data_IF_752054342791
#
_entry.id   IF_752054342791
#
_cell.length_a   1.000
_cell.length_b   1.000
_cell.length_c   1.000
_cell.angle_alpha   90.00
_cell.angle_beta   90.00
_cell.angle_gamma   90.00
#
_symmetry.space_group_name_H-M   'P 1'
#
loop_
_entity.id
_entity.type
_entity.pdbx_description
1 polymer ?
#
# COMPACT_ATOMS: atom_id res chain seq x y z
N UNK A 1 -21.58 -13.52 -6.80
CA UNK A 1 -21.98 -12.15 -6.68
C UNK A 1 -23.42 -11.83 -5.76
N UNK A 2 -24.40 -12.53 -5.99
CA UNK A 2 -25.81 -12.53 -5.07
C UNK A 2 -25.39 -12.86 -3.79
N UNK A 3 -24.78 -14.35 -4.06
CA UNK A 3 -24.38 -14.78 -2.48
C UNK A 3 -23.62 -13.90 -1.50
N UNK A 4 -22.56 -13.75 -2.10
CA UNK A 4 -21.80 -12.45 -1.02
C UNK A 4 -22.02 -11.32 -0.96
N UNK A 5 -23.48 -10.59 -1.50
CA UNK A 5 -24.10 -9.76 -1.19
C UNK A 5 -25.13 -9.89 -0.04
N UNK A 6 -25.82 -11.41 -0.41
CA UNK A 6 -26.69 -11.40 0.77
C UNK A 6 -25.87 -11.68 2.03
N UNK A 7 -24.78 -12.88 2.36
CA UNK A 7 -23.99 -12.88 3.51
C UNK A 7 -23.64 -11.71 4.08
N UNK A 8 -23.51 -10.63 3.02
CA UNK A 8 -22.87 -9.24 3.72
C UNK A 8 -24.38 -8.91 4.48
N UNK A 9 -25.68 -8.77 3.82
CA UNK A 9 -26.58 -8.71 4.87
C UNK A 9 -27.23 -9.15 5.69
N UNK A 10 -26.44 -10.57 5.59
CA UNK A 10 -26.83 -11.22 7.22
C UNK A 10 -25.89 -10.75 7.94
N UNK A 11 -24.50 -10.43 7.78
CA UNK A 11 -23.66 -10.31 8.96
C UNK A 11 -24.03 -8.91 9.34
N UNK A 12 -24.41 -8.05 8.64
CA UNK A 12 -24.55 -6.75 8.86
C UNK A 12 -26.00 -5.89 8.44
N UNK A 13 -26.84 -6.73 9.11
CA UNK A 13 -28.41 -6.39 8.88
C UNK A 13 -28.55 -4.94 9.04
N UNK A 14 -28.09 -4.10 10.13
CA UNK A 14 -28.71 -2.88 10.05
C UNK A 14 -28.22 -1.70 9.10
N UNK A 15 -27.09 -2.20 8.23
CA UNK A 15 -26.17 -1.22 7.52
C UNK A 15 -26.84 -2.01 6.04
N UNK A 16 -26.96 -3.03 5.56
CA UNK A 16 -27.14 -3.35 4.19
C UNK A 16 -28.57 -3.82 4.15
N UNK A 17 -28.95 -3.31 3.19
CA UNK A 17 -30.23 -3.83 2.06
C UNK A 17 -30.14 -4.13 0.95
N UNK A 18 -30.72 -5.26 0.85
CA UNK A 18 -30.76 -5.96 -0.60
C UNK A 18 -32.17 -6.05 -1.41
N UNK A 19 -32.29 -5.38 -2.58
CA UNK A 19 -33.65 -5.15 -3.17
C UNK A 19 -32.73 -5.92 -4.45
N UNK A 20 -34.20 -6.45 -5.13
CA UNK A 20 -34.21 -6.68 -6.08
C UNK A 20 -35.10 -6.07 -7.41
N UNK A 21 -34.58 -5.55 -8.37
CA UNK A 21 -35.72 -4.61 -9.15
C UNK A 21 -35.92 -5.61 -10.58
N UNK A 22 -37.04 -5.92 -10.81
CA UNK A 22 -37.90 -5.64 -12.00
C UNK A 22 -37.87 -4.93 -12.95
N UNK A 23 -36.58 -4.45 -14.21
CA UNK A 23 -37.12 -3.71 -14.48
C UNK A 23 -37.88 -3.76 -16.07
N UNK A 24 -38.25 -4.71 -16.06
CA UNK A 24 -39.24 -4.64 -17.71
C UNK A 24 -40.98 -4.38 -17.34
N UNK A 25 -41.07 -4.56 -15.84
CA UNK A 25 -42.02 -4.67 -15.12
C UNK A 25 -41.86 -3.42 -14.49
N UNK A 26 -40.90 -2.58 -13.86
CA UNK A 26 -41.02 -1.45 -13.53
C UNK A 26 -39.47 -0.62 -13.74
N UNK A 27 -39.73 0.17 -14.70
CA UNK A 27 -38.28 0.74 -15.38
C UNK A 27 -38.26 2.50 -14.58
N UNK A 28 -39.56 2.97 -13.92
CA UNK A 28 -39.21 3.88 -13.56
C UNK A 28 -38.26 3.88 -12.03
N UNK A 29 -38.30 2.86 -11.85
CA UNK A 29 -37.61 2.13 -10.29
C UNK A 29 -36.41 2.35 -10.31
N UNK A 30 -35.34 2.50 -11.61
CA UNK A 30 -34.17 2.80 -12.26
C UNK A 30 -34.09 3.94 -13.00
N UNK A 31 -34.81 4.73 -13.52
CA UNK A 31 -34.50 6.09 -13.77
C UNK A 31 -33.41 6.94 -13.53
N UNK A 32 -33.61 6.81 -11.86
CA UNK A 32 -32.06 8.02 -11.10
C UNK A 32 -31.04 7.43 -11.11
N UNK A 33 -31.01 6.33 -11.70
CA UNK A 33 -29.26 5.69 -12.11
C UNK A 33 -29.08 6.22 -13.14
N UNK A 34 -29.83 6.45 -14.02
CA UNK A 34 -29.05 6.96 -15.77
C UNK A 34 -28.77 8.19 -15.36
N UNK A 35 -27.08 8.19 -16.08
CA UNK A 35 -26.54 9.51 -15.63
C UNK A 35 -27.07 10.22 -16.74
N UNK A 36 -27.43 9.74 -17.89
CA UNK A 36 -28.22 9.94 -19.19
C UNK A 36 -29.34 10.13 -19.64
N UNK A 37 -29.84 10.19 -20.57
CA UNK A 37 -31.29 9.67 -21.16
C UNK A 37 -31.20 8.55 -21.94
N UNK A 38 -29.56 8.48 -22.48
CA UNK A 38 -29.21 7.70 -23.62
C UNK A 38 -28.34 6.11 -22.67
N UNK A 39 -28.26 6.29 -21.28
CA UNK A 39 -27.88 5.28 -20.77
C UNK A 39 -28.83 4.45 -20.62
N UNK A 40 -28.51 3.05 -20.92
CA UNK A 40 -29.27 2.15 -20.73
C UNK A 40 -28.80 0.86 -19.65
N UNK A 41 -29.78 0.96 -18.65
CA UNK A 41 -29.14 -0.29 -17.28
C UNK A 41 -29.83 -1.62 -18.04
N UNK A 42 -29.42 -2.58 -17.60
CA UNK A 42 -29.22 -3.98 -17.64
C UNK A 42 -29.80 -4.87 -16.65
N UNK A 43 -30.70 -6.04 -17.39
CA UNK A 43 -30.92 -6.48 -15.46
C UNK A 43 -29.96 -7.26 -14.34
N UNK A 44 -28.86 -7.37 -15.50
CA UNK A 44 -27.34 -7.67 -15.06
C UNK A 44 -26.84 -6.74 -14.19
N UNK A 45 -27.28 -5.58 -14.00
CA UNK A 45 -26.16 -5.08 -13.33
C UNK A 45 -26.35 -4.82 -12.07
N UNK A 46 -25.52 -4.39 -11.38
CA UNK A 46 -25.59 -4.38 -9.87
C UNK A 46 -25.19 -2.75 -8.75
N UNK A 47 -26.08 -2.35 -8.52
CA UNK A 47 -26.45 -1.23 -8.23
C UNK A 47 -25.89 -0.66 -6.62
N UNK A 48 -25.10 -0.12 -6.24
CA UNK A 48 -24.54 0.64 -4.68
C UNK A 48 -25.55 2.02 -4.87
N UNK A 49 -25.94 1.83 -3.98
CA UNK A 49 -26.74 3.15 -3.36
C UNK A 49 -26.45 3.46 -1.89
N UNK A 50 -25.78 4.51 -1.49
CA UNK A 50 -25.81 5.08 -0.24
C UNK A 50 -26.34 7.11 -0.30
N UNK A 51 -27.90 6.91 0.55
CA UNK A 51 -28.24 8.29 0.47
C UNK A 51 -28.66 8.88 -1.07
N UNK A 52 -27.62 9.73 -1.56
CA UNK A 52 -28.07 10.29 -2.82
C UNK A 52 -26.61 9.53 -3.98
N UNK A 53 -25.80 9.14 -3.15
CA UNK A 53 -24.73 8.50 -3.99
C UNK A 53 -25.06 6.77 -4.61
N UNK A 54 -24.43 7.06 -5.86
CA UNK A 54 -24.70 5.59 -6.16
C UNK A 54 -23.40 5.22 -7.67
N UNK A 55 -23.42 4.18 -7.62
CA UNK A 55 -22.51 3.25 -8.65
C UNK A 55 -22.97 2.07 -9.06
N UNK A 56 -23.03 1.95 -10.71
CA UNK A 56 -23.55 1.10 -11.18
C UNK A 56 -22.74 -0.05 -11.77
N UNK A 57 -22.18 -0.98 -11.16
CA UNK A 57 -21.55 -2.02 -12.03
C UNK A 57 -22.27 -3.19 -13.16
N UNK A 58 -21.07 -3.31 -14.26
CA UNK A 58 -21.92 -4.59 -14.83
C UNK A 58 -21.48 -6.00 -14.13
N UNK A 59 -22.36 -6.69 -14.48
CA UNK A 59 -22.32 -8.66 -13.51
C UNK A 59 -20.79 -8.90 -13.89
N UNK A 60 -20.22 -9.01 -15.00
CA UNK A 60 -18.95 -9.51 -15.39
C UNK A 60 -17.71 -8.86 -14.73
N UNK A 61 -17.93 -7.46 -14.40
CA UNK A 61 -16.98 -6.79 -13.43
C UNK A 61 -16.56 -7.82 -12.50
N UNK A 62 -17.63 -8.23 -11.46
CA UNK A 62 -17.02 -9.07 -10.52
C UNK A 62 -16.08 -10.63 -10.80
N UNK A 63 -16.05 -10.52 -11.93
CA UNK A 63 -15.16 -12.05 -12.56
C UNK A 63 -14.60 -11.43 -13.27
N UNK A 64 -13.23 -12.74 -13.14
CA UNK A 64 -12.09 -12.67 -13.95
C UNK A 64 -12.32 -13.47 -15.13
N UNK A 65 -11.63 -12.92 -16.36
CA UNK A 65 -11.96 -13.48 -17.62
C UNK A 65 -10.46 -13.27 -18.01
N UNK A 66 -9.83 -14.67 -19.12
CA UNK A 66 -8.85 -14.17 -19.87
C UNK A 66 -8.86 -13.39 -21.04
N UNK A 67 -7.89 -13.05 -21.64
CA UNK A 67 -7.97 -11.94 -23.03
C UNK A 67 -9.10 -12.22 -23.80
N UNK A 68 -8.52 -13.57 -24.17
CA UNK A 68 -9.56 -13.69 -25.50
C UNK A 68 -10.83 -15.16 -25.47
N UNK A 69 -11.50 -14.81 -23.67
CA UNK A 69 -12.46 -15.45 -23.49
C UNK A 69 -13.34 -14.57 -22.75
N UNK A 70 -15.06 -15.51 -22.85
CA UNK A 70 -15.72 -14.51 -22.27
C UNK A 70 -16.44 -14.97 -21.10
N UNK A 71 -15.59 -16.29 -20.89
CA UNK A 71 -15.70 -17.59 -19.75
C UNK A 71 -15.34 -16.81 -18.82
N UNK A 72 -15.72 -17.08 -17.18
CA UNK A 72 -15.12 -16.71 -16.20
C UNK A 72 -14.08 -17.62 -15.42
N UNK A 73 -13.29 -17.73 -15.26
CA UNK A 73 -12.41 -18.99 -14.24
C UNK A 73 -12.22 -18.61 -13.21
N UNK A 74 -12.67 -16.89 -12.76
CA UNK A 74 -12.14 -16.52 -11.03
C UNK A 74 -13.12 -16.03 -10.84
N UNK A 75 -13.27 -15.58 -9.39
CA UNK A 75 -14.53 -14.35 -8.72
C UNK A 75 -13.60 -13.18 -8.34
N UNK A 76 -14.04 -12.15 -8.45
CA UNK A 76 -13.20 -10.87 -7.68
C UNK A 76 -14.26 -10.20 -7.12
N UNK A 77 -15.35 -10.32 -6.82
CA UNK A 77 -16.63 -10.18 -6.47
C UNK A 77 -16.20 -9.34 -5.17
N UNK A 78 -15.51 -9.92 -3.83
CA UNK A 78 -15.61 -9.48 -2.38
C UNK A 78 -14.92 -8.11 -2.38
N UNK A 79 -14.17 -7.97 -3.79
CA UNK A 79 -12.88 -6.32 -3.77
C UNK A 79 -13.45 -5.23 -4.49
N UNK A 80 -14.57 -5.85 -5.71
CA UNK A 80 -15.85 -4.97 -6.24
C UNK A 80 -16.77 -4.15 -5.37
N UNK A 81 -17.39 -5.60 -4.55
CA UNK A 81 -18.13 -4.95 -4.08
C UNK A 81 -17.61 -4.36 -2.59
N UNK A 82 -16.68 -4.14 -2.20
CA UNK A 82 -16.13 -3.55 -1.24
C UNK A 82 -15.52 -2.03 -1.74
N UNK A 83 -15.11 -2.03 -2.60
CA UNK A 83 -14.70 -0.54 -3.21
C UNK A 83 -16.18 -0.01 -3.63
N UNK A 84 -16.91 -0.61 -4.18
CA UNK A 84 -18.62 0.56 -4.40
C UNK A 84 -18.95 0.57 -3.39
N UNK A 85 -18.78 -0.14 -1.80
CA UNK A 85 -19.49 0.33 -1.02
C UNK A 85 -18.84 1.34 -0.18
N UNK A 86 -17.46 2.04 -0.48
CA UNK A 86 -16.53 3.14 -0.23
C UNK A 86 -16.60 4.14 -1.07
N UNK A 87 -16.83 3.73 -2.58
CA UNK A 87 -17.35 5.04 -2.88
C UNK A 87 -18.23 5.69 -2.99
N UNK A 88 -19.81 5.10 -2.94
CA UNK A 88 -20.73 5.66 -2.46
C UNK A 88 -20.83 6.12 -0.65
N UNK A 89 -20.27 5.61 0.21
CA UNK A 89 -20.19 5.98 1.36
C UNK A 89 -19.65 7.14 1.81
N UNK A 90 -18.81 7.49 0.90
CA UNK A 90 -17.74 8.79 1.37
C UNK A 90 -18.00 9.73 0.68
N UNK A 91 -18.42 10.90 1.64
CA UNK A 91 -18.89 12.28 1.24
C UNK A 91 -18.11 12.80 0.24
N UNK A 92 -16.63 12.62 0.17
CA UNK A 92 -15.59 13.33 -0.84
C UNK A 92 -14.57 12.51 -0.82
N UNK A 93 -14.58 11.72 -2.71
CA UNK A 93 -13.43 11.03 -2.50
C UNK A 93 -11.89 11.70 -2.54
N UNK A 94 -11.35 10.98 -1.35
CA UNK A 94 -9.59 11.99 -1.33
C UNK A 94 -9.18 11.99 -2.35
N UNK A 95 -7.93 12.36 -2.69
CA UNK A 95 -6.93 12.14 -4.16
C UNK A 95 -5.55 11.86 -3.36
N UNK A 96 -5.46 10.70 -3.98
CA UNK A 96 -4.27 9.98 -4.13
C UNK A 96 -2.81 10.55 -5.78
N UNK A 97 -2.07 11.15 -5.51
CA UNK A 97 -1.27 11.37 -6.17
C UNK A 97 0.02 10.59 -6.74
N UNK A 98 0.31 10.13 -7.90
CA UNK A 98 1.36 9.59 -8.23
C UNK A 98 2.50 10.41 -8.92
N UNK A 99 3.80 10.12 -8.31
CA UNK A 99 4.92 11.43 -8.79
C UNK A 99 5.14 10.91 -9.76
N UNK A 100 5.61 11.59 -10.53
CA UNK A 100 6.18 11.53 -12.07
C UNK A 100 7.67 11.95 -12.40
N UNK A 101 8.06 13.37 -12.03
CA UNK A 101 9.29 14.03 -12.25
C UNK A 101 10.56 12.92 -11.74
N UNK A 102 10.47 11.89 -11.39
CA UNK A 102 12.00 11.33 -10.64
C UNK A 102 12.26 9.72 -11.84
N UNK A 103 11.93 10.18 -13.14
CA UNK A 103 11.59 8.64 -13.89
C UNK A 103 11.22 7.49 -13.85
N UNK A 104 9.94 7.82 -13.14
CA UNK A 104 8.69 6.59 -12.60
C UNK A 104 8.09 6.23 -13.89
N UNK A 105 8.38 4.56 -13.67
CA UNK A 105 7.77 4.30 -15.18
C UNK A 105 5.90 3.96 -14.80
N UNK A 106 5.42 5.22 -15.39
CA UNK A 106 3.70 5.20 -15.08
C UNK A 106 2.82 3.76 -15.91
N UNK A 107 3.27 3.39 -16.77
CA UNK A 107 2.86 2.37 -17.78
C UNK A 107 3.04 0.93 -17.31
N UNK A 108 4.25 0.66 -15.95
CA UNK A 108 4.11 -0.52 -15.53
C UNK A 108 2.89 -0.81 -14.21
N UNK A 109 2.72 0.21 -14.05
CA UNK A 109 1.29 0.11 -12.66
C UNK A 109 0.18 0.98 -13.11
N UNK A 110 -0.60 0.56 -14.10
CA UNK A 110 -1.39 0.48 -14.73
C UNK A 110 -2.51 0.09 -13.53
N UNK A 111 -2.32 -1.47 -13.08
CA UNK A 111 -3.28 -2.12 -12.45
C UNK A 111 -3.22 -1.59 -11.13
N UNK A 112 -2.36 -1.10 -10.65
CA UNK A 112 -1.69 -0.30 -9.07
C UNK A 112 -3.09 1.17 -9.39
N UNK A 113 -2.93 1.43 -10.39
CA UNK A 113 -3.87 2.67 -10.37
C UNK A 113 -5.16 2.50 -10.40
N UNK A 114 -5.12 1.85 -11.17
CA UNK A 114 -6.53 1.16 -10.81
C UNK A 114 -7.53 0.41 -9.76
N UNK A 115 -6.96 -0.04 -8.83
CA UNK A 115 -6.44 -0.86 -7.33
C UNK A 115 -6.99 0.60 -6.34
N UNK A 116 -5.71 1.55 -6.66
CA UNK A 116 -6.36 3.16 -5.93
C UNK A 116 -7.67 3.76 -5.85
N UNK A 117 -8.00 3.75 -7.49
CA UNK A 117 -9.10 4.58 -7.65
C UNK A 117 -10.33 3.27 -7.45
N UNK A 118 -10.20 2.11 -7.08
CA UNK A 118 -11.54 1.27 -6.82
C UNK A 118 -11.36 1.23 -5.57
N UNK A 119 -10.05 1.11 -4.60
CA UNK A 119 -10.31 1.62 -3.27
C UNK A 119 -10.67 3.26 -2.86
N UNK A 120 -11.45 4.19 -4.07
CA UNK A 120 -12.05 5.48 -3.45
C UNK A 120 -11.36 6.87 -3.83
N UNK A 121 -10.40 6.30 -4.40
CA UNK A 121 -9.48 7.45 -4.54
C UNK A 121 -9.63 8.50 -6.31
N UNK A 122 -10.03 9.40 -6.08
CA UNK A 122 -9.29 10.21 -7.21
C UNK A 122 -7.70 10.49 -7.55
N UNK A 123 -7.59 9.73 -8.65
CA UNK A 123 -6.15 9.48 -8.97
C UNK A 123 -5.57 10.56 -9.84
N UNK A 124 -4.84 10.94 -9.72
CA UNK A 124 -3.73 12.32 -10.28
C UNK A 124 -2.37 12.13 -10.23
N UNK A 125 -1.81 12.27 -11.40
CA UNK A 125 0.02 12.70 -10.91
C UNK A 125 0.21 13.75 -10.83
N UNK A 126 1.17 13.84 -10.06
CA UNK A 126 1.84 14.93 -9.28
C UNK A 126 3.32 15.43 -10.31
N UNK A 127 4.05 16.38 -10.23
CA UNK A 127 5.45 16.67 -10.45
C UNK A 127 5.78 17.48 -9.07
N UNK A 128 6.27 16.76 -7.86
CA UNK A 128 6.61 17.71 -6.94
C UNK A 128 7.51 19.06 -6.92
N UNK A 129 8.53 18.86 -8.09
CA UNK A 129 9.30 20.25 -7.96
C UNK A 129 8.36 21.22 -8.61
N UNK A 130 6.86 21.44 -9.45
CA UNK A 130 6.22 22.46 -9.92
C UNK A 130 5.24 22.34 -9.40
N UNK A 131 4.50 21.53 -8.54
CA UNK A 131 3.25 21.36 -8.58
C UNK A 131 2.80 21.21 -7.11
N UNK A 132 1.83 21.43 -6.52
CA UNK A 132 1.89 22.28 -5.13
C UNK A 132 0.79 20.90 -4.74
N UNK A 133 1.08 20.20 -3.87
CA UNK A 133 0.19 19.08 -2.96
C UNK A 133 -1.63 19.37 -3.03
N UNK A 134 -2.58 18.66 -4.23
CA UNK A 134 -3.71 19.20 -3.78
C UNK A 134 -4.18 18.91 -2.10
N UNK A 135 -5.11 19.79 -1.41
CA UNK A 135 -5.53 19.49 -0.23
C UNK A 135 -6.67 18.79 0.09
N UNK A 136 -6.75 18.09 -0.87
CA UNK A 136 -7.70 16.80 -0.76
C UNK A 136 -7.15 15.36 -0.78
N UNK A 137 -5.51 15.41 -1.21
CA UNK A 137 -4.89 14.51 -1.33
C UNK A 137 -4.74 13.97 0.01
N UNK A 138 -4.66 12.48 0.02
CA UNK A 138 -4.19 11.92 1.36
C UNK A 138 -3.22 10.41 1.29
N UNK A 139 -2.79 10.39 -0.30
CA UNK A 139 -1.77 9.13 0.21
C UNK A 139 -0.63 9.58 -1.56
N UNK A 140 0.26 9.53 -1.70
CA UNK A 140 1.06 10.26 -1.98
C UNK A 140 1.94 8.73 -2.33
N UNK A 141 2.38 8.68 -4.21
CA UNK A 141 2.61 7.42 -4.45
C UNK A 141 3.78 7.75 -5.11
N UNK A 142 5.10 7.05 -4.85
CA UNK A 142 6.35 6.95 -5.58
C UNK A 142 6.26 5.58 -5.88
N UNK A 143 6.62 5.29 -7.21
CA UNK A 143 7.16 3.72 -7.84
C UNK A 143 8.12 4.24 -8.97
N UNK A 144 8.87 3.14 -8.07
CA UNK A 144 10.33 2.74 -9.07
C UNK A 144 10.86 4.25 -9.90
N UNK A 145 11.38 4.78 -8.71
CA UNK A 145 11.75 6.32 -8.89
C UNK A 145 13.45 5.80 -9.85
N UNK A 146 13.72 7.07 -10.44
CA UNK A 146 15.61 6.78 -11.27
C UNK A 146 15.94 7.80 -10.83
N UNK A 147 15.40 8.65 -10.34
CA UNK A 147 16.26 10.14 -9.91
C UNK A 147 16.10 10.80 -8.83
N UNK A 148 17.08 11.10 -7.74
CA UNK A 148 16.55 11.50 -6.47
C UNK A 148 16.11 12.78 -6.26
N UNK A 149 15.58 13.01 -5.46
CA UNK A 149 14.75 13.60 -5.01
C UNK A 149 15.49 15.41 -4.58
N UNK A 150 14.67 16.13 -4.66
CA UNK A 150 15.46 17.45 -4.09
C UNK A 150 15.14 18.14 -2.94
N UNK A 151 16.74 18.10 -2.54
CA UNK A 151 16.48 18.13 -0.68
C UNK A 151 16.17 19.48 -0.05
N UNK A 152 16.12 19.68 0.91
CA UNK A 152 16.17 20.99 2.10
C UNK A 152 16.65 21.90 1.51
N UNK A 153 16.16 23.38 1.12
CA UNK A 153 16.19 24.09 0.57
C UNK A 153 17.04 25.43 2.43
N UNK A 154 18.96 24.98 2.03
CA UNK A 154 19.06 25.19 3.13
C UNK A 154 19.36 26.87 2.55
N UNK A 155 19.51 27.86 3.47
CA UNK A 155 20.06 29.26 3.75
C UNK A 155 19.30 30.16 2.33
N UNK A 156 18.19 30.37 2.02
CA UNK A 156 17.49 31.36 1.12
C UNK A 156 18.51 30.66 -0.67
N UNK A 157 18.20 29.45 -1.03
CA UNK A 157 18.06 28.81 -2.32
C UNK A 157 17.02 29.17 -2.97
N UNK A 158 16.68 29.63 -3.93
CA UNK A 158 15.27 30.11 -4.45
C UNK A 158 14.48 28.56 -5.38
N UNK A 159 15.13 27.36 -4.89
CA UNK A 159 14.23 26.09 -5.33
C UNK A 159 13.59 25.89 -4.41
N UNK A 160 12.55 25.02 -5.16
CA UNK A 160 11.65 24.33 -4.03
C UNK A 160 12.21 22.82 -3.73
N UNK A 161 11.95 22.55 -2.39
CA UNK A 161 12.48 21.50 -2.03
C UNK A 161 11.21 20.39 -2.16
N UNK A 162 11.53 19.18 -2.36
CA UNK A 162 10.40 18.41 -3.07
C UNK A 162 9.90 17.25 -1.64
N UNK A 163 11.70 17.34 -0.44
CA UNK A 163 11.09 16.58 0.54
C UNK A 163 10.87 18.46 1.65
N UNK A 164 10.88 19.44 1.46
CA UNK A 164 9.87 19.90 2.43
C UNK A 164 8.26 19.73 1.97
N UNK A 165 7.96 19.61 0.46
CA UNK A 165 6.61 19.36 0.36
C UNK A 165 5.80 17.91 0.88
N UNK A 166 6.77 17.06 0.36
CA UNK A 166 6.79 15.68 1.58
C UNK A 166 6.27 15.69 2.83
N UNK A 167 7.14 16.65 3.83
CA UNK A 167 7.20 15.91 5.00
C UNK A 167 6.04 17.48 5.58
N UNK A 168 6.04 18.37 4.77
CA UNK A 168 4.62 19.05 5.34
C UNK A 168 3.09 18.37 4.96
N UNK A 169 3.46 17.60 3.85
CA UNK A 169 1.85 16.33 3.21
C UNK A 169 1.91 15.61 4.61
N UNK A 170 3.04 14.83 5.08
CA UNK A 170 2.90 13.40 6.45
C UNK A 170 2.54 14.36 7.66
N UNK A 171 3.11 15.92 7.66
CA UNK A 171 2.47 16.47 8.85
C UNK A 171 1.20 16.51 8.89
N UNK A 172 0.17 16.58 8.35
CA UNK A 172 -1.46 16.78 8.11
C UNK A 172 -1.60 15.35 8.36
N UNK A 173 -1.28 14.33 8.53
CA UNK A 173 -1.61 12.80 8.99
C UNK A 173 -2.06 12.26 7.68
N UNK A 174 -1.27 12.24 6.84
CA UNK A 174 -1.36 11.78 5.33
C UNK A 174 -0.59 10.79 5.05
N UNK A 175 -0.32 9.94 3.92
CA UNK A 175 0.34 8.42 4.11
C UNK A 175 1.30 8.46 2.56
N UNK A 176 2.58 8.36 2.37
CA UNK A 176 3.38 7.68 1.32
C UNK A 176 3.55 6.85 1.69
N UNK A 177 3.42 6.17 0.20
CA UNK A 177 3.90 4.89 -0.22
C UNK A 177 5.45 5.07 -1.45
N UNK A 178 5.96 3.93 -1.33
CA UNK A 178 7.24 4.14 -1.89
C UNK A 178 7.66 2.76 -2.26
N UNK A 179 7.54 2.50 -3.64
CA UNK A 179 8.31 1.04 -4.32
C UNK A 179 9.75 1.14 -4.74
N UNK A 180 10.27 0.21 -4.20
CA UNK A 180 11.81 0.38 -4.75
C UNK A 180 12.39 -0.86 -5.05
N UNK A 181 13.14 -1.64 -5.95
CA UNK A 181 13.34 -3.14 -6.22
C UNK A 181 15.38 -2.94 -6.14
N UNK A 182 15.84 -4.30 -6.78
CA UNK A 182 17.24 -4.41 -6.27
C UNK A 182 17.60 -3.89 -7.52
N UNK A 183 17.24 -3.35 -8.28
CA UNK A 183 17.46 -2.16 -9.52
C UNK A 183 17.87 -0.68 -9.29
N UNK A 184 17.24 -0.40 -8.15
CA UNK A 184 16.58 0.77 -7.70
C UNK A 184 17.88 1.97 -7.23
N UNK A 185 18.30 3.26 -8.37
CA UNK A 185 19.60 3.89 -7.83
C UNK A 185 19.51 4.04 -6.45
N UNK A 186 21.05 5.06 -6.16
CA UNK A 186 20.55 5.50 -4.87
C UNK A 186 20.51 6.80 -4.83
N UNK A 187 19.92 7.25 -4.24
CA UNK A 187 19.18 8.50 -3.96
C UNK A 187 19.00 9.10 -2.31
N UNK A 188 20.44 9.83 -2.20
CA UNK A 188 20.86 9.83 -1.03
C UNK A 188 19.73 11.24 -0.76
N UNK A 189 19.26 11.58 -0.84
CA UNK A 189 18.10 12.97 -0.55
C UNK A 189 17.39 12.07 -0.05
N UNK A 190 16.34 11.48 -0.68
CA UNK A 190 15.15 11.07 -0.40
C UNK A 190 15.45 9.48 0.89
N UNK A 191 16.78 9.09 0.34
CA UNK A 191 17.26 7.84 1.54
C UNK A 191 17.55 8.44 3.34
N UNK A 192 18.21 9.78 3.28
CA UNK A 192 18.52 10.92 4.36
C UNK A 192 16.95 11.01 5.04
N UNK A 193 15.91 11.32 4.20
CA UNK A 193 14.51 11.79 4.70
C UNK A 193 13.87 10.28 4.93
N UNK A 194 14.10 9.29 4.79
CA UNK A 194 13.52 8.00 5.08
C UNK A 194 14.23 7.24 6.02
N UNK A 195 15.64 7.80 6.58
CA UNK A 195 15.72 7.36 7.74
C UNK A 195 15.70 8.17 8.70
N UNK A 196 14.61 9.24 8.51
CA UNK A 196 13.96 10.11 9.62
C UNK A 196 12.38 9.25 10.00
N UNK A 197 12.35 8.13 9.09
CA UNK A 197 11.12 7.28 9.27
C UNK A 197 11.61 6.29 9.31
N UNK A 198 13.31 6.13 10.20
CA UNK A 198 14.00 4.84 10.47
C UNK A 198 13.99 3.69 9.24
N UNK A 199 14.09 3.91 8.32
CA UNK A 199 13.52 3.43 6.92
C UNK A 199 14.74 2.89 6.43
N UNK A 200 15.56 2.45 6.02
CA UNK A 200 17.11 2.27 5.18
C UNK A 200 17.05 1.41 4.45
N UNK A 201 17.07 1.43 2.73
CA UNK A 201 17.07 0.60 1.76
C UNK A 201 18.51 -0.47 1.76
N UNK A 202 18.60 -1.51 1.86
CA UNK A 202 19.86 -2.08 1.77
C UNK A 202 20.76 -2.45 0.73
N UNK A 203 21.80 -1.85 0.67
CA UNK A 203 23.06 -1.83 0.03
C UNK A 203 24.28 -1.82 0.29
N UNK A 204 25.60 -2.38 -0.35
CA UNK A 204 26.74 -2.23 -0.28
C UNK A 204 27.41 -1.40 -0.88
N UNK A 205 28.46 -0.57 -0.44
CA UNK A 205 29.29 0.30 -1.53
C UNK A 205 30.64 -0.50 -0.99
N UNK A 206 31.39 -0.72 -2.52
CA UNK A 206 32.69 -1.20 -2.71
C UNK A 206 33.26 -0.15 -2.24
N UNK A 207 34.26 -0.24 -0.98
CA UNK A 207 35.24 0.34 -1.28
C UNK A 207 36.58 1.02 -1.90
N UNK A 208 36.76 0.05 -2.66
CA UNK A 208 37.76 0.60 -3.82
C UNK A 208 37.39 1.02 -5.21
N UNK A 209 36.05 0.61 -5.72
CA UNK A 209 35.40 1.37 -7.01
C UNK A 209 34.56 2.57 -6.69
N UNK A 210 34.32 2.46 -4.99
CA UNK A 210 32.61 3.38 -4.94
C UNK A 210 31.32 3.25 -5.24
N UNK A 211 31.40 1.97 -5.99
CA UNK A 211 30.49 1.52 -6.08
C UNK A 211 29.10 1.13 -5.41
N UNK A 212 27.90 1.25 -5.14
CA UNK A 212 26.66 0.66 -4.99
C UNK A 212 26.37 -0.34 -5.70
N UNK A 213 25.59 -1.40 -4.35
CA UNK A 213 24.96 -2.57 -5.20
C UNK A 213 23.88 -2.57 -4.14
N UNK A 214 22.68 -3.17 -4.64
CA UNK A 214 21.48 -2.89 -3.56
C UNK A 214 21.42 -4.65 -3.27
N UNK A 215 21.10 -5.32 -2.27
CA UNK A 215 20.61 -6.51 -1.87
C UNK A 215 19.52 -7.04 -2.98
N UNK A 216 20.14 -8.24 -3.66
CA UNK A 216 19.42 -8.63 -5.07
C UNK A 216 18.94 -10.48 -3.87
N UNK A 217 17.41 -10.38 -3.22
CA UNK A 217 17.36 -11.40 -2.50
C UNK A 217 16.60 -12.10 -3.25
N UNK A 218 17.01 -13.69 -2.77
CA UNK A 218 16.98 -15.03 -3.21
C UNK A 218 16.68 -15.89 -2.54
N UNK A 219 15.73 -16.83 -2.70
CA UNK A 219 15.63 -17.79 -2.14
C UNK A 219 15.22 -19.03 -3.23
N UNK A 220 15.91 -20.26 -2.42
CA UNK A 220 16.18 -21.75 -3.38
C UNK A 220 14.85 -22.32 -2.91
N UNK A 221 14.01 -21.99 -1.88
CA UNK A 221 13.08 -22.99 -1.12
C UNK A 221 11.59 -22.36 -1.83
N UNK A 222 11.47 -20.88 -1.15
CA UNK A 222 10.27 -20.36 -1.14
C UNK A 222 10.33 -19.37 -2.18
N UNK A 223 10.03 -19.90 -3.15
CA UNK A 223 10.15 -19.08 -4.59
C UNK A 223 8.74 -19.41 -5.90
N UNK A 224 8.54 -18.54 -6.99
CA UNK A 224 7.60 -18.97 -7.98
C UNK A 224 8.80 -19.47 -9.39
N UNK A 225 10.10 -19.21 -9.60
CA UNK A 225 10.32 -18.89 -10.50
C UNK A 225 11.65 -19.75 -10.17
N UNK A 226 12.82 -20.14 -11.41
CA UNK A 226 13.55 -21.18 -11.17
C UNK A 226 14.94 -20.67 -10.88
N UNK A 227 15.28 -19.31 -11.07
CA UNK A 227 16.47 -18.77 -10.25
C UNK A 227 16.22 -18.24 -9.13
N UNK A 228 15.12 -18.31 -8.44
CA UNK A 228 14.74 -18.11 -6.84
C UNK A 228 14.64 -16.06 -6.61
N UNK A 229 14.71 -15.20 -7.77
CA UNK A 229 14.62 -13.96 -7.45
C UNK A 229 12.75 -13.78 -7.15
N UNK A 230 12.30 -14.61 -7.79
CA UNK A 230 10.49 -14.35 -7.36
C UNK A 230 10.21 -15.02 -6.08
N UNK A 231 10.12 -14.26 -4.64
CA UNK A 231 10.39 -14.92 -3.58
C UNK A 231 9.19 -14.85 -3.11
N UNK A 232 8.78 -15.94 -2.14
CA UNK A 232 7.42 -15.91 -0.95
C UNK A 232 7.34 -14.74 -0.33
N UNK A 233 6.98 -13.80 0.13
CA UNK A 233 6.59 -13.01 1.52
C UNK A 233 6.25 -14.16 2.55
N UNK A 234 6.65 -13.84 3.59
CA UNK A 234 6.18 -14.44 5.15
C UNK A 234 5.44 -13.33 5.66
N UNK A 235 4.28 -13.92 6.16
CA UNK A 235 3.65 -12.94 6.95
C UNK A 235 3.93 -12.60 8.24
N UNK A 236 4.14 -11.04 8.72
CA UNK A 236 4.16 -11.01 9.82
C UNK A 236 3.21 -11.06 11.17
N UNK A 237 3.85 -11.58 12.33
CA UNK A 237 2.52 -11.93 12.73
C UNK A 237 2.67 -10.93 14.54
N UNK A 238 3.37 -10.06 14.60
CA UNK A 238 3.22 -8.70 15.43
C UNK A 238 3.21 -7.47 14.46
N UNK A 239 3.09 -6.35 15.99
CA UNK A 239 2.92 -5.20 15.60
C UNK A 239 1.79 -4.75 14.39
N UNK A 240 1.87 -3.53 13.54
CA UNK A 240 1.19 -2.63 12.23
C UNK A 240 0.86 -3.73 11.13
N UNK A 241 1.65 -4.60 10.92
CA UNK A 241 2.00 -5.19 10.08
C UNK A 241 1.16 -6.29 10.51
N UNK A 242 0.95 -7.23 11.46
CA UNK A 242 0.03 -8.20 11.62
C UNK A 242 -1.70 -7.66 11.66
N UNK A 243 -1.67 -6.74 11.92
CA UNK A 243 -3.05 -5.70 12.10
C UNK A 243 -3.71 -5.44 10.18
N UNK A 244 -2.60 -5.04 9.58
CA UNK A 244 -2.98 -4.88 8.16
C UNK A 244 -3.24 -6.22 7.75
N UNK A 245 -2.50 -6.97 8.07
CA UNK A 245 -2.34 -8.47 7.54
C UNK A 245 -3.41 -9.76 7.64
N UNK A 246 -4.26 -9.45 9.13
CA UNK A 246 -4.84 -10.22 9.88
C UNK A 246 -6.09 -10.81 9.24
N UNK A 247 -7.16 -10.36 8.31
CA UNK A 247 -8.04 -11.05 7.59
C UNK A 247 -6.99 -12.44 6.69
N UNK A 248 -5.87 -11.79 5.86
CA UNK A 248 -5.53 -12.50 5.08
C UNK A 248 -5.33 -13.75 5.89
N UNK A 249 -4.51 -14.20 6.84
CA UNK A 249 -3.80 -14.85 7.55
C UNK A 249 -4.83 -15.82 8.62
N UNK A 250 -5.52 -14.92 8.69
CA UNK A 250 -7.00 -15.64 9.42
C UNK A 250 -7.66 -16.71 8.72
N UNK A 251 -7.15 -17.35 7.66
CA UNK A 251 -8.55 -17.98 6.77
C UNK A 251 -7.25 -19.43 6.78
N UNK A 252 -8.14 -20.49 6.26
CA UNK A 252 -7.62 -22.23 6.77
C UNK A 252 -6.38 -22.40 5.49
N UNK A 253 -6.23 -21.39 4.71
CA UNK A 253 -5.31 -21.18 3.07
C UNK A 253 -4.98 -20.12 2.97
N UNK A 254 -3.57 -19.05 3.58
CA UNK A 254 -3.62 -17.67 3.37
C UNK A 254 -2.83 -17.76 1.82
N UNK A 255 -3.06 -16.26 1.17
CA UNK A 255 -2.64 -16.24 0.11
C UNK A 255 -1.69 -16.17 -0.14
N UNK A 256 -1.00 -16.74 -0.94
CA UNK A 256 0.46 -16.32 -1.45
C UNK A 256 0.90 -15.06 -1.67
N UNK A 257 1.73 -14.32 -1.35
CA UNK A 257 2.36 -12.97 -1.00
C UNK A 257 3.97 -12.84 -2.32
N UNK A 258 3.57 -12.21 -3.47
CA UNK A 258 5.21 -12.50 -4.16
C UNK A 258 5.35 -11.12 -3.94
N UNK A 259 7.22 -11.60 -4.20
CA UNK A 259 8.00 -10.43 -4.01
C UNK A 259 9.14 -10.82 -5.38
N UNK A 260 8.60 -10.47 -6.23
CA UNK A 260 10.08 -10.37 -7.62
C UNK A 260 10.93 -9.35 -7.72
N UNK A 261 12.33 -9.82 -7.72
CA UNK A 261 13.83 -8.83 -7.88
C UNK A 261 12.96 -7.80 -6.34
N UNK A 262 13.20 -8.57 -5.33
CA UNK A 262 13.48 -7.72 -4.21
C UNK A 262 14.58 -7.16 -3.63
N UNK A 263 14.56 -6.29 -3.09
CA UNK A 263 15.58 -5.69 -2.42
C UNK A 263 15.15 -6.08 -1.01
N UNK A 264 15.74 -5.41 -0.14
CA UNK A 264 15.58 -5.49 1.39
C UNK A 264 15.61 -4.00 1.85
N UNK A 265 14.72 -3.73 2.71
CA UNK A 265 14.92 -2.25 3.79
C UNK A 265 14.99 -3.09 5.01
N UNK A 266 15.63 -2.19 5.96
CA UNK A 266 16.10 -2.42 7.42
C UNK A 266 15.50 -1.32 7.79
N UNK A 267 15.94 -1.29 9.13
CA UNK A 267 16.18 -0.39 10.36
C UNK A 267 16.82 0.34 10.32
N UNK A 268 17.05 2.01 10.04
CA UNK A 268 18.29 2.46 10.00
C UNK A 268 18.77 2.92 11.96
N UNK A 269 19.99 2.45 12.00
CA UNK A 269 20.68 2.56 13.13
C UNK A 269 20.50 3.73 14.06
N UNK A 270 20.59 4.96 12.84
CA UNK A 270 20.72 6.28 13.92
C UNK A 270 19.39 6.65 14.78
N UNK A 271 18.12 5.73 14.54
CA UNK A 271 17.09 6.01 15.53
C UNK A 271 16.69 5.06 16.44
N UNK A 272 17.43 3.86 17.41
CA UNK A 272 17.32 3.42 17.64
C UNK A 272 17.05 3.71 19.34
N UNK A 273 15.52 3.73 19.43
CA UNK A 273 15.19 3.81 20.96
C UNK A 273 14.04 2.91 21.26
N UNK A 274 14.69 1.89 22.33
CA UNK A 274 13.93 0.89 23.08
C UNK A 274 13.17 1.63 23.79
N UNK A 275 11.71 1.65 23.25
CA UNK A 275 10.46 1.88 24.59
C UNK A 275 10.55 1.07 25.13
N UNK A 276 10.14 0.99 26.47
CA UNK A 276 9.61 -0.39 27.34
C UNK A 276 8.59 0.28 27.99
N UNK A 277 7.13 -0.15 28.08
CA UNK A 277 6.53 0.91 27.88
C UNK A 277 5.80 0.74 29.92
N UNK A 278 5.59 1.53 30.71
CA UNK A 278 5.36 1.37 31.79
C UNK A 278 4.01 0.16 31.90
N UNK A 279 3.04 0.00 30.70
CA UNK A 279 2.06 -0.75 30.66
C UNK A 279 2.09 -2.46 30.66
N UNK A 280 1.86 -3.35 31.35
CA UNK A 280 2.13 -4.37 31.20
C UNK A 280 1.13 -5.28 30.01
N UNK A 281 2.25 -5.86 28.92
CA UNK A 281 0.91 -7.00 28.38
C UNK A 281 0.44 -8.10 29.15
N UNK A 282 -0.81 -8.92 28.65
CA UNK A 282 -1.61 -9.92 29.26
C UNK A 282 -0.91 -10.85 29.91
N UNK A 283 0.00 -10.84 29.35
CA UNK A 283 1.61 -12.04 30.06
C UNK A 283 2.20 -11.64 31.06
N UNK A 284 2.25 -10.26 31.78
CA UNK A 284 3.35 -9.95 32.34
C UNK A 284 4.58 -9.12 32.43
N UNK A 285 4.58 -9.12 31.14
CA UNK A 285 6.00 -8.44 30.46
C UNK A 285 5.91 -7.05 30.19
N UNK A 286 6.35 -5.94 30.42
CA UNK A 286 6.94 -4.86 29.74
C UNK A 286 6.65 -5.07 28.38
N UNK A 287 5.46 -4.30 27.35
CA UNK A 287 5.96 -4.31 26.00
C UNK A 287 6.91 -3.48 25.74
N UNK A 288 7.85 -3.87 24.89
CA UNK A 288 9.21 -3.52 24.42
C UNK A 288 8.64 -3.54 22.53
N UNK A 289 8.81 -1.55 22.40
CA UNK A 289 8.58 -1.67 21.11
C UNK A 289 9.87 -0.58 20.28
N UNK A 290 10.27 -1.23 19.33
CA UNK A 290 11.68 -0.48 18.77
C UNK A 290 10.57 0.94 18.08
N UNK A 291 11.09 1.94 18.77
CA UNK A 291 10.39 3.49 18.16
C UNK A 291 11.24 4.26 18.54
N UNK A 292 10.93 5.39 17.73
CA UNK A 292 11.47 6.67 17.77
C UNK A 292 10.64 7.81 18.83
N UNK A 293 11.23 8.57 19.69
CA UNK A 293 10.25 9.71 20.03
C UNK A 293 10.86 10.86 20.14
N UNK A 294 10.80 12.22 19.73
CA UNK A 294 11.23 12.96 19.62
C UNK A 294 10.37 14.63 19.51
N UNK A 295 10.59 15.88 20.65
CA UNK A 295 9.52 16.62 20.12
C UNK A 295 7.88 16.06 20.22
N UNK A 296 7.65 15.09 21.15
CA UNK A 296 5.98 15.18 21.37
C UNK A 296 5.32 13.93 19.86
N UNK A 297 6.44 13.23 19.22
CA UNK A 297 6.42 12.77 18.06
C UNK A 297 6.95 11.78 18.16
N UNK A 298 6.06 10.31 17.92
CA UNK A 298 6.29 8.62 18.31
C UNK A 298 6.17 8.30 16.97
N UNK A 299 6.87 7.37 16.29
CA UNK A 299 7.50 6.67 15.38
C UNK A 299 7.72 5.53 15.29
N UNK A 300 6.66 4.53 14.84
CA UNK A 300 6.92 3.41 14.96
C UNK A 300 6.80 2.13 13.79
N UNK A 301 8.20 1.56 13.44
CA UNK A 301 8.72 1.03 12.08
C UNK A 301 7.87 -0.16 12.14
N UNK A 302 7.37 -1.18 11.48
CA UNK A 302 6.70 -2.33 11.28
C UNK A 302 6.84 -3.20 10.17
N UNK A 303 7.39 -4.49 10.46
CA UNK A 303 6.99 -5.08 9.14
C UNK A 303 6.02 -5.63 9.10
N UNK A 304 5.58 -5.69 7.39
CA UNK A 304 4.84 -6.17 7.02
C UNK A 304 4.69 -7.27 6.45
N UNK A 305 6.30 -7.32 5.93
CA UNK A 305 6.47 -8.80 5.23
C UNK A 305 7.98 -9.26 5.25
N UNK A 306 8.23 -10.59 5.90
CA UNK A 306 10.15 -10.71 5.46
C UNK A 306 9.76 -11.82 4.63
N UNK A 307 11.05 -12.23 4.29
CA UNK A 307 11.84 -13.88 3.64
C UNK A 307 11.38 -14.34 4.62
N UNK A 308 11.66 -15.95 3.84
CA UNK A 308 11.73 -17.19 5.01
C UNK A 308 13.29 -17.26 5.33
N UNK A 309 13.66 -17.78 6.57
CA UNK A 309 14.72 -18.30 6.67
C UNK A 309 15.78 -18.83 5.67
N UNK A 310 15.43 -19.33 4.46
CA UNK A 310 16.06 -20.02 3.67
C UNK A 310 16.55 -18.89 2.71
N UNK A 311 16.19 -17.57 3.05
CA UNK A 311 16.70 -16.71 1.58
C UNK A 311 18.03 -16.41 2.18
N UNK A 312 18.36 -15.97 1.35
CA UNK A 312 20.26 -15.06 0.61
C UNK A 312 19.73 -13.92 0.06
N UNK A 313 20.90 -12.84 0.34
CA UNK A 313 20.95 -11.94 -0.50
C UNK A 313 22.07 -12.08 -1.38
N UNK A 314 22.37 -11.15 -2.87
CA UNK A 314 23.62 -11.56 -3.40
C UNK A 314 23.91 -10.09 -3.70
N UNK A 315 25.22 -9.81 -3.42
CA UNK A 315 25.74 -8.26 -3.69
C UNK A 315 26.90 -8.15 -4.42
N UNK A 316 26.86 -7.51 -6.19
CA UNK A 316 28.04 -7.74 -6.95
C UNK A 316 28.18 -8.70 -7.15
N UNK A 317 27.02 -9.87 -7.66
CA UNK A 317 27.07 -11.23 -8.01
C UNK A 317 27.96 -12.28 -7.31
N UNK A 318 27.44 -12.02 -5.83
CA UNK A 318 27.70 -13.34 -5.59
C UNK A 318 27.21 -12.96 -4.14
N UNK A 319 27.10 -13.92 -3.45
CA UNK A 319 26.71 -14.70 -2.22
C UNK A 319 26.87 -13.61 -1.17
N UNK A 320 26.20 -12.63 -0.29
CA UNK A 320 26.67 -11.96 0.96
C UNK A 320 25.71 -12.81 2.01
N UNK A 321 26.98 -12.99 2.87
CA UNK A 321 26.53 -13.48 4.23
C UNK A 321 26.39 -11.89 5.04
N UNK A 322 25.04 -11.84 5.27
CA UNK A 322 24.46 -11.03 6.27
C UNK A 322 24.42 -11.19 7.55
N UNK A 323 24.91 -10.96 8.49
CA UNK A 323 24.30 -10.97 10.04
C UNK A 323 23.06 -10.39 10.15
N UNK A 324 21.93 -11.25 9.83
CA UNK A 324 20.52 -10.70 10.21
C UNK A 324 20.26 -11.44 11.63
N UNK A 325 19.30 -10.54 12.33
CA UNK A 325 18.48 -11.25 13.21
C UNK A 325 17.40 -12.28 13.10
N UNK A 326 17.73 -13.72 12.96
CA UNK A 326 16.96 -14.83 12.39
C UNK A 326 17.07 -15.14 11.05
N UNK A 327 18.26 -14.43 10.03
CA UNK A 327 18.26 -14.10 8.59
C UNK A 327 17.10 -14.16 7.70
N UNK A 328 16.07 -13.42 8.26
CA UNK A 328 15.06 -12.75 7.34
C UNK A 328 15.44 -11.70 6.96
N UNK A 329 15.21 -11.29 5.92
CA UNK A 329 15.09 -9.69 4.89
C UNK A 329 13.40 -9.38 5.06
N UNK A 330 13.86 -7.93 5.54
CA UNK A 330 12.30 -7.27 5.71
C UNK A 330 11.83 -7.14 3.92
N UNK A 331 10.82 -7.15 3.61
CA UNK A 331 10.05 -7.35 2.06
C UNK A 331 9.41 -6.08 1.66
N UNK A 332 8.29 -5.70 3.26
CA UNK A 332 7.84 -4.53 2.86
C UNK A 332 7.57 -4.09 4.51
N UNK A 333 7.54 -2.70 4.50
CA UNK A 333 7.58 -1.91 6.25
C UNK A 333 7.00 -0.77 6.06
N UNK A 334 6.23 -0.64 7.20
CA UNK A 334 5.31 0.50 7.68
C UNK A 334 5.65 1.20 8.50
N UNK A 335 5.98 2.25 8.62
CA UNK A 335 6.19 3.24 9.49
C UNK A 335 5.38 4.19 10.05
N UNK A 336 4.22 4.09 11.06
CA UNK A 336 3.50 5.40 12.05
C UNK A 336 3.87 5.82 12.59
N UNK A 337 3.89 7.17 12.34
CA UNK A 337 3.65 8.43 13.25
C UNK A 337 2.62 9.16 13.99
N UNK A 338 2.87 8.80 15.11
CA UNK A 338 1.01 9.16 15.57
C UNK A 338 1.91 11.11 16.81
N UNK A 339 0.75 11.80 16.28
CA UNK A 339 1.33 13.16 17.25
C UNK A 339 -0.25 13.36 17.93
N UNK A 340 -0.37 13.86 19.03
CA UNK A 340 -0.76 14.09 19.56
C UNK A 340 -1.86 16.25 19.28
N UNK A 341 -2.40 15.79 18.85
CA UNK A 341 -2.93 17.22 18.57
C UNK A 341 -3.91 17.71 19.67
N UNK A 342 -3.84 19.07 20.04
CA UNK A 342 -4.64 19.85 21.03
C UNK A 342 -6.16 20.25 20.17
N UNK A 343 -6.93 20.11 19.90
CA UNK A 343 -8.56 20.39 19.20
C UNK A 343 -8.60 21.34 20.03
N UNK A 344 -8.84 21.73 21.59
CA UNK A 344 -9.85 22.07 22.03
C UNK A 344 -9.02 22.03 23.65
N UNK A 345 -9.22 23.19 24.56
CA UNK A 345 -8.88 23.32 25.89
C UNK A 345 -8.92 22.17 26.83
N UNK A 346 -9.82 21.15 26.28
CA UNK A 346 -10.29 19.92 26.84
C UNK A 346 -10.54 18.53 25.60
N UNK A 347 -10.01 18.82 24.72
CA UNK A 347 -10.23 17.50 23.55
C UNK A 347 -8.48 17.57 22.85
N UNK A 348 -8.13 16.14 22.91
CA UNK A 348 -7.02 15.95 22.01
C UNK A 348 -7.60 14.80 20.78
N UNK A 349 -6.94 15.25 19.63
CA UNK A 349 -6.79 14.00 18.99
C UNK A 349 -5.48 13.34 18.28
N UNK A 350 -5.80 12.48 18.24
CA UNK A 350 -4.48 11.60 17.78
C UNK A 350 -4.44 11.64 16.28
N UNK A 351 -3.60 12.18 15.75
CA UNK A 351 -3.39 11.96 14.31
C UNK A 351 -2.18 11.22 13.76
N UNK A 352 -2.78 10.49 12.67
CA UNK A 352 -1.54 9.57 12.49
C UNK A 352 -1.20 9.58 10.82
N UNK A 353 0.20 9.82 10.73
CA UNK A 353 1.29 9.51 9.32
C UNK A 353 1.19 8.41 9.15
N UNK A 354 1.90 7.74 7.85
CA UNK A 354 2.18 6.34 7.81
C UNK A 354 3.34 7.04 6.31
N UNK A 355 4.23 5.84 6.99
CA UNK A 355 5.30 6.04 4.98
C UNK A 355 5.23 4.73 5.09
N UNK A 356 5.14 3.77 3.85
CA UNK A 356 5.20 2.26 3.43
C UNK A 356 6.23 2.05 2.71
N UNK A 357 7.01 1.55 2.62
CA UNK A 357 8.25 1.04 1.79
C UNK A 357 7.76 -0.25 1.14
N UNK A 358 7.68 -1.00 -0.03
CA UNK A 358 7.51 -2.20 -0.37
C UNK A 358 8.95 -2.22 -1.36
N UNK A 359 9.81 -3.58 -1.25
CA UNK A 359 11.01 -3.76 -1.62
C UNK A 359 11.03 -4.47 -2.53
N UNK A 360 10.16 -4.26 -3.69
CA UNK A 360 10.08 -4.66 -4.67
C UNK A 360 8.65 -3.91 -5.50
N UNK A 361 9.08 -3.73 -7.14
CA UNK A 361 8.44 -2.99 -7.76
C UNK A 361 7.13 -3.92 -8.65
N UNK A 362 7.54 -4.22 -8.83
CA UNK A 362 6.78 -5.86 -9.21
C UNK A 362 6.13 -6.10 -8.45
N UNK A 363 5.96 -5.80 -7.46
CA UNK A 363 4.98 -6.48 -6.57
C UNK A 363 3.53 -5.89 -6.69
N UNK A 364 3.29 -4.60 -7.05
CA UNK A 364 2.65 -3.67 -7.88
C UNK A 364 2.29 -4.14 -9.60
N UNK A 365 3.09 -4.86 -10.38
CA UNK A 365 2.77 -5.26 -11.29
C UNK A 365 1.48 -5.66 -12.03
N UNK A 366 0.81 -5.10 -12.73
CA UNK A 366 -0.38 -5.75 -13.89
C UNK A 366 -0.64 -7.53 -13.28
N UNK A 367 0.31 -8.14 -13.89
CA UNK A 367 0.18 -9.39 -13.76
C UNK A 367 0.44 -10.27 -12.36
N UNK A 368 1.01 -9.43 -11.06
CA UNK A 368 0.27 -9.92 -9.91
C UNK A 368 -0.87 -8.98 -9.29
N UNK A 369 -0.84 -7.90 -10.02
CA UNK A 369 -2.07 -7.54 -9.23
C UNK A 369 -3.64 -8.17 -10.06
N UNK A 370 -3.41 -8.23 -11.05
CA UNK A 370 -4.81 -8.70 -11.99
C UNK A 370 -4.81 -10.39 -11.74
N UNK A 371 -4.00 -10.57 -11.27
CA UNK A 371 -4.19 -12.51 -10.41
C UNK A 371 -4.74 -12.90 -9.43
N UNK A 372 -6.08 -13.25 -9.37
CA UNK A 372 -6.75 -13.38 -8.51
C UNK A 372 -6.14 -15.43 -7.71
N UNK A 373 -4.90 -15.32 -7.94
CA UNK A 373 -3.95 -16.43 -6.87
C UNK A 373 -2.89 -16.30 -6.33
N UNK A 374 -2.56 -14.39 -5.92
CA UNK A 374 -1.96 -14.09 -4.92
C UNK A 374 -2.49 -12.93 -4.65
N UNK A 375 -1.74 -12.81 -3.33
CA UNK A 375 -2.56 -11.97 -2.57
C UNK A 375 -2.20 -10.45 -2.44
N UNK A 376 -1.26 -10.37 -3.11
CA UNK A 376 -0.99 -9.24 -3.39
C UNK A 376 -1.80 -7.70 -3.61
N UNK A 377 -2.89 -8.07 -4.68
CA UNK A 377 -4.07 -6.86 -4.35
C UNK A 377 -4.65 -6.70 -3.14
N UNK A 378 -4.92 -7.69 -2.58
CA UNK A 378 -5.36 -8.05 -0.91
C UNK A 378 -4.69 -7.01 -0.09
N UNK A 379 -3.23 -7.21 -0.32
CA UNK A 379 -2.69 -6.48 0.78
C UNK A 379 -2.63 -4.77 0.48
N UNK A 380 -2.45 -4.30 -1.03
CA UNK A 380 -2.60 -2.71 -0.97
C UNK A 380 -4.16 -2.40 -0.39
N UNK A 381 -4.78 -3.53 -0.72
CA UNK A 381 -6.40 -3.00 -0.54
C UNK A 381 -6.81 -2.44 1.04
N UNK A 382 -5.59 -3.43 1.85
CA UNK A 382 -5.15 -3.33 3.42
C UNK A 382 -4.80 -2.78 3.77
N UNK A 383 -3.82 -1.79 2.94
CA UNK A 383 -3.00 -0.21 3.47
C UNK A 383 -3.92 1.20 2.51
N UNK A 384 -4.39 1.14 2.02
CA UNK A 384 -5.38 1.85 1.20
C UNK A 384 -6.84 2.54 2.37
#
# INVERSE_FOLDING_TARGET
VLYSVLDLREHFPDYVTVSFVDIAHNPSAVQKYKATSSTSLYETNVIFEFGTEFRVYALNRFFVTNENSTTPWAYNGEMDISSAILAVTRAESPIACFTTNHGENTDSCRSLRELVARAGYIVQDIDLERDEIPADCRLLITYDPQTDFRGYTNNGGSGVSEIDRLDKFLDNAFSFLLFVDDETPTMPVLEEYLEEWGIRICRVQDSESGKSDNYHIRDTVQRLDTDGYTVLGNYVTSGLGSSVTKDMRNVAYPAKVVFPHATSVTRSDSYRTTYVSSDEASDGKPYSYEGYYRNGVSRRLSNLFTTYPTASAEVFGAQYEIATEQNLFRLMTLTSEERTVQETNYMTKDDRSFVGVCASTEFASDALLDSAVYGNADVLLSLL
#
